data_IF_307022317634
#
_entry.id   IF_307022317634
#
_cell.length_a   1.000
_cell.length_b   1.000
_cell.length_c   1.000
_cell.angle_alpha   90.00
_cell.angle_beta   90.00
_cell.angle_gamma   90.00
#
_symmetry.space_group_name_H-M   'P 1'
#
loop_
_entity.id
_entity.type
_entity.pdbx_description
1 polymer ?
#
# COMPACT_ATOMS: atom_id res chain seq x y z
N UNK A 1 -61.13 -20.70 29.72
CA UNK A 1 -60.96 -19.83 28.91
C UNK A 1 -59.75 -19.12 28.63
N UNK A 2 -58.79 -19.68 27.76
CA UNK A 2 -57.20 -19.95 27.58
C UNK A 2 -57.15 -18.50 27.31
N UNK A 3 -55.40 -17.81 27.37
CA UNK A 3 -54.61 -17.40 27.03
C UNK A 3 -54.78 -16.03 27.20
N UNK A 4 -53.96 -14.65 27.44
CA UNK A 4 -52.61 -14.70 26.98
C UNK A 4 -51.70 -13.76 27.73
N UNK A 5 -50.67 -14.69 27.62
CA UNK A 5 -49.39 -13.78 28.10
C UNK A 5 -48.24 -13.29 26.72
N UNK A 6 -48.21 -11.77 26.90
CA UNK A 6 -47.39 -10.96 26.10
C UNK A 6 -46.21 -11.08 26.51
N UNK A 7 -44.99 -11.92 25.34
CA UNK A 7 -43.54 -12.32 25.66
C UNK A 7 -42.99 -10.86 24.92
N UNK A 8 -42.62 -9.93 25.56
CA UNK A 8 -41.43 -8.72 25.20
C UNK A 8 -40.43 -9.35 24.74
N UNK A 9 -40.10 -9.30 22.82
CA UNK A 9 -39.01 -9.29 22.56
C UNK A 9 -38.39 -8.42 22.40
N UNK A 10 -37.03 -8.25 23.25
CA UNK A 10 -36.05 -7.14 23.14
C UNK A 10 -35.19 -7.49 21.73
N UNK A 11 -35.23 -6.79 20.56
CA UNK A 11 -34.20 -7.06 19.14
C UNK A 11 -33.02 -6.10 19.84
N UNK A 12 -32.02 -6.64 20.58
CA UNK A 12 -30.73 -5.57 20.81
C UNK A 12 -29.70 -6.08 19.13
N UNK A 13 -29.66 -4.46 18.28
CA UNK A 13 -28.96 -4.31 16.77
C UNK A 13 -27.53 -4.02 17.68
N UNK A 14 -26.70 -5.55 17.56
CA UNK A 14 -25.51 -5.15 17.58
C UNK A 14 -24.70 -4.72 16.46
N UNK A 15 -24.58 -3.09 16.17
CA UNK A 15 -23.87 -2.38 15.15
C UNK A 15 -22.37 -2.36 15.09
N UNK A 16 -21.99 -3.88 14.07
CA UNK A 16 -20.29 -3.49 13.98
C UNK A 16 -19.93 -2.71 13.74
N UNK A 17 -19.57 -1.30 14.33
CA UNK A 17 -18.91 -0.21 13.31
C UNK A 17 -17.39 -1.07 12.63
N UNK A 18 -17.30 -0.68 11.44
CA UNK A 18 -16.96 -1.44 10.34
C UNK A 18 -16.20 -0.36 9.80
N UNK A 19 -14.78 0.06 10.87
CA UNK A 19 -14.03 1.30 10.45
C UNK A 19 -13.36 1.05 9.22
N UNK A 20 -14.47 2.14 8.26
CA UNK A 20 -13.58 2.44 7.02
C UNK A 20 -12.11 2.67 7.13
N UNK A 21 -11.86 2.34 6.19
CA UNK A 21 -10.19 2.35 6.35
C UNK A 21 -10.06 2.99 4.52
N UNK A 22 -9.89 4.55 4.51
CA UNK A 22 -9.62 5.42 3.51
C UNK A 22 -8.18 4.76 2.32
N UNK A 23 -8.28 4.15 1.90
CA UNK A 23 -7.08 4.05 0.64
C UNK A 23 -6.34 5.63 0.54
N UNK A 24 -5.13 5.72 0.96
CA UNK A 24 -4.75 6.70 0.52
C UNK A 24 -4.37 7.24 -0.50
N UNK A 25 -5.30 8.12 -1.74
CA UNK A 25 -4.59 8.30 -2.88
C UNK A 25 -3.96 9.43 -3.36
N UNK A 26 -2.99 9.38 -4.30
CA UNK A 26 -1.92 10.65 -4.18
C UNK A 26 -2.39 10.72 -5.78
N UNK A 27 -3.40 11.36 -6.63
CA UNK A 27 -3.14 11.68 -8.20
C UNK A 27 -2.68 12.70 -8.19
N UNK A 28 -2.30 14.10 -7.45
CA UNK A 28 -1.68 15.51 -8.02
C UNK A 28 -0.03 15.02 -8.52
N UNK A 29 -0.07 16.36 -8.39
CA UNK A 29 1.81 16.74 -9.15
C UNK A 29 2.35 17.42 -7.76
N UNK A 30 4.11 16.97 -8.01
CA UNK A 30 4.47 17.14 -7.07
C UNK A 30 4.46 17.34 -5.13
N UNK A 31 2.91 16.69 -4.74
CA UNK A 31 3.00 16.69 -3.96
C UNK A 31 3.98 15.88 -2.97
N UNK A 32 3.96 16.68 -1.45
CA UNK A 32 5.06 15.95 -0.63
C UNK A 32 4.03 15.36 0.67
N UNK A 33 3.95 14.21 1.08
CA UNK A 33 3.06 13.69 1.90
C UNK A 33 3.92 12.54 2.86
N UNK A 34 3.51 12.62 3.67
CA UNK A 34 3.84 11.48 4.89
C UNK A 34 2.71 9.95 5.10
N UNK A 35 2.79 9.44 5.26
CA UNK A 35 1.74 8.54 5.41
C UNK A 35 2.16 7.17 6.58
N UNK A 36 0.94 7.44 7.41
CA UNK A 36 1.27 6.32 8.33
C UNK A 36 0.17 4.44 7.68
N UNK A 37 0.59 3.69 7.76
CA UNK A 37 0.45 2.43 6.81
C UNK A 37 -0.37 1.81 8.12
N UNK A 38 -0.03 2.11 9.66
CA UNK A 38 -0.55 0.96 10.94
C UNK A 38 -2.37 1.58 10.81
N UNK A 39 -2.07 2.42 10.15
CA UNK A 39 -4.24 3.28 10.22
C UNK A 39 -4.51 2.84 9.40
N UNK A 40 -4.30 2.98 7.89
CA UNK A 40 -4.65 2.54 6.68
C UNK A 40 -3.15 1.80 5.75
N UNK A 41 -3.42 0.81 5.92
CA UNK A 41 -2.57 0.01 5.35
C UNK A 41 -2.27 -0.24 3.51
N UNK A 42 -2.96 0.56 3.01
CA UNK A 42 -3.22 1.07 1.30
C UNK A 42 -2.86 2.24 1.12
N UNK A 43 -1.96 2.05 0.17
CA UNK A 43 -1.79 3.26 -1.11
C UNK A 43 -1.29 3.63 -2.45
N UNK A 44 -2.10 4.17 -3.10
CA UNK A 44 -2.16 4.43 -4.71
C UNK A 44 -1.37 5.82 -4.87
N UNK A 45 -0.60 5.34 -5.64
CA UNK A 45 0.32 6.83 -6.29
C UNK A 45 -0.15 6.73 -7.73
N UNK A 46 -1.08 7.92 -7.77
CA UNK A 46 -1.26 8.00 -9.63
C UNK A 46 -0.61 8.61 -10.63
N UNK A 47 -0.87 9.87 -9.50
CA UNK A 47 0.04 11.40 -9.78
C UNK A 47 1.52 11.10 -10.22
N UNK A 48 2.07 12.45 -10.70
CA UNK A 48 3.60 12.82 -11.13
C UNK A 48 4.52 13.78 -10.49
N UNK A 49 5.57 12.96 -10.30
CA UNK A 49 6.87 13.86 -9.58
C UNK A 49 6.30 13.92 -8.13
N UNK A 50 5.54 12.86 -7.64
CA UNK A 50 5.26 13.12 -5.80
C UNK A 50 6.32 12.86 -5.03
N UNK A 51 6.23 12.92 -4.31
CA UNK A 51 7.35 12.36 -2.72
C UNK A 51 6.31 12.36 -1.71
N UNK A 52 6.79 11.00 -1.58
CA UNK A 52 5.73 10.19 -0.70
C UNK A 52 6.77 8.94 0.95
N UNK A 53 6.80 9.42 1.83
CA UNK A 53 6.98 9.18 2.79
C UNK A 53 6.11 7.73 3.56
N UNK A 54 6.07 6.76 3.99
CA UNK A 54 5.67 5.78 4.75
C UNK A 54 6.00 5.54 6.15
N UNK A 55 5.46 5.60 6.92
CA UNK A 55 5.55 4.64 8.53
C UNK A 55 4.68 3.66 8.76
N UNK A 56 5.38 2.65 9.26
CA UNK A 56 4.53 1.21 9.91
C UNK A 56 4.87 0.54 8.35
N UNK A 57 4.21 -0.33 8.17
CA UNK A 57 3.92 -2.01 7.71
C UNK A 57 2.67 -1.57 6.38
N UNK A 58 2.82 -1.42 5.30
CA UNK A 58 1.88 -1.40 4.27
C UNK A 58 1.38 -2.76 3.95
N UNK A 59 -0.05 -2.81 3.93
CA UNK A 59 -0.06 -4.29 2.76
C UNK A 59 0.23 -4.37 1.71
N UNK A 60 -0.14 -3.09 0.70
CA UNK A 60 -0.32 -2.83 -0.17
C UNK A 60 0.01 -1.43 -1.16
N UNK A 61 1.36 -0.81 -1.91
CA UNK A 61 1.90 -0.12 -2.52
C UNK A 61 1.37 -0.19 -4.24
N UNK A 62 0.54 0.79 -4.39
CA UNK A 62 0.33 0.94 -5.91
C UNK A 62 0.68 2.38 -6.15
N UNK A 63 2.09 1.78 -7.53
CA UNK A 63 2.16 3.38 -7.89
C UNK A 63 1.76 3.27 -9.25
N UNK A 64 1.52 4.32 -10.03
CA UNK A 64 0.56 4.24 -11.21
C UNK A 64 1.08 5.06 -12.17
N UNK A 65 1.93 6.12 -11.66
CA UNK A 65 2.45 7.47 -12.48
C UNK A 65 3.55 7.65 -12.53
N UNK A 66 4.64 8.68 -12.53
CA UNK A 66 5.38 8.62 -13.51
C UNK A 66 6.31 9.50 -12.37
N UNK A 67 7.66 9.80 -12.24
CA UNK A 67 8.64 10.29 -11.73
C UNK A 67 8.63 10.30 -10.88
N UNK A 68 7.74 9.76 -9.76
CA UNK A 68 7.40 9.87 -8.25
C UNK A 68 8.98 9.12 -7.23
N UNK A 69 8.90 9.65 -6.37
CA UNK A 69 9.95 9.40 -5.48
C UNK A 69 9.33 9.05 -3.89
N UNK A 70 9.57 7.57 -3.71
CA UNK A 70 8.89 6.77 -2.58
C UNK A 70 10.16 6.79 -1.75
N UNK A 71 9.88 7.00 -0.24
CA UNK A 71 10.51 6.36 1.07
C UNK A 71 9.50 5.17 1.94
N UNK A 72 9.77 3.94 1.44
CA UNK A 72 8.68 3.01 2.19
C UNK A 72 9.00 2.54 3.15
N UNK A 73 9.21 2.03 4.33
CA UNK A 73 9.22 1.77 5.81
C UNK A 73 9.44 0.04 5.65
N UNK A 74 7.92 -0.19 5.13
CA UNK A 74 7.97 -1.76 5.16
C UNK A 74 6.75 -2.09 4.24
N UNK A 75 6.07 -3.11 3.23
CA UNK A 75 5.26 -3.42 2.96
C UNK A 75 5.26 -4.76 2.26
N UNK A 76 4.12 -5.74 2.50
CA UNK A 76 4.01 -7.05 1.66
C UNK A 76 4.21 -7.11 0.66
N UNK A 77 3.27 -6.03 -0.43
CA UNK A 77 3.48 -5.85 -1.84
C UNK A 77 3.51 -4.73 -2.48
N UNK A 78 4.49 -4.36 -3.07
CA UNK A 78 4.52 -3.51 -3.90
C UNK A 78 4.85 -3.65 -5.33
N UNK A 79 3.44 -2.63 -6.23
CA UNK A 79 3.23 -2.79 -7.65
C UNK A 79 3.57 -1.31 -8.37
N UNK A 80 4.65 -1.72 -8.93
CA UNK A 80 5.15 -0.41 -9.66
C UNK A 80 4.52 -0.42 -11.28
N UNK A 81 3.56 0.51 -11.55
CA UNK A 81 3.40 0.44 -13.31
C UNK A 81 3.28 2.24 -13.30
N UNK A 82 3.85 1.83 -14.51
CA UNK A 82 4.52 3.35 -14.89
C UNK A 82 5.79 3.97 -15.34
N UNK A 83 6.42 5.00 -15.23
CA UNK A 83 7.54 5.07 -15.72
C UNK A 83 8.83 6.05 -14.61
N UNK A 84 9.56 6.01 -15.08
CA UNK A 84 10.76 6.69 -14.04
C UNK A 84 10.60 6.73 -12.36
N UNK A 85 9.76 6.50 -12.13
CA UNK A 85 9.24 5.93 -10.49
C UNK A 85 10.86 5.79 -9.77
N UNK A 86 11.44 6.48 -8.50
CA UNK A 86 12.22 5.78 -7.79
C UNK A 86 12.29 5.38 -6.17
N UNK A 87 12.17 4.43 -5.71
CA UNK A 87 11.61 3.80 -4.71
C UNK A 87 12.86 3.24 -3.69
N UNK A 88 12.83 3.56 -2.13
CA UNK A 88 13.70 3.27 -1.41
C UNK A 88 12.74 2.35 -0.32
N UNK A 89 13.28 1.14 -0.30
CA UNK A 89 12.35 0.05 0.70
C UNK A 89 13.13 -0.18 1.43
N UNK A 90 12.60 -0.07 3.19
CA UNK A 90 13.09 -1.39 3.76
C UNK A 90 12.55 -2.39 4.02
N UNK A 91 11.52 -2.94 4.14
CA UNK A 91 11.21 -4.34 4.09
C UNK A 91 9.96 -4.71 2.79
N UNK A 92 10.55 -5.75 1.98
CA UNK A 92 9.26 -6.14 1.19
C UNK A 92 9.35 -7.27 0.72
N UNK A 93 8.21 -8.39 0.71
CA UNK A 93 7.83 -9.52 0.52
C UNK A 93 7.95 -9.98 -0.69
N UNK A 94 6.82 -8.47 -1.76
CA UNK A 94 6.51 -8.71 -3.11
C UNK A 94 6.76 -7.46 -3.71
N UNK A 95 8.09 -7.79 -4.83
CA UNK A 95 7.91 -6.40 -5.38
C UNK A 95 7.70 -6.67 -7.04
N UNK A 96 6.92 -6.16 -7.82
CA UNK A 96 6.19 -6.19 -9.20
C UNK A 96 6.79 -4.87 -9.60
N UNK A 97 7.85 -4.50 -10.48
CA UNK A 97 7.84 -3.60 -11.63
C UNK A 97 7.26 -4.09 -12.90
N UNK A 98 6.39 -3.67 -13.60
CA UNK A 98 5.51 -3.39 -14.89
C UNK A 98 5.93 -1.88 -15.60
N UNK A 99 6.36 -1.69 -16.66
CA UNK A 99 7.00 -0.42 -17.24
C UNK A 99 8.36 -0.10 -17.31
N UNK A 100 8.47 1.31 -17.64
CA UNK A 100 9.76 1.96 -18.33
C UNK A 100 10.94 2.86 -16.91
N UNK A 101 11.65 2.15 -16.94
CA UNK A 101 13.06 2.59 -16.25
C UNK A 101 12.90 3.47 -15.17
N UNK A 102 11.85 2.33 -14.52
CA UNK A 102 11.46 2.26 -13.04
C UNK A 102 12.95 1.94 -12.07
N UNK A 103 13.39 2.28 -10.83
CA UNK A 103 13.93 2.21 -10.03
C UNK A 103 14.01 2.19 -8.83
N UNK A 104 14.30 0.72 -8.27
CA UNK A 104 13.83 0.15 -6.50
C UNK A 104 14.80 0.11 -5.81
N UNK A 105 15.44 0.13 -4.76
CA UNK A 105 16.39 -0.50 -3.92
C UNK A 105 15.43 -0.55 -2.51
N UNK A 106 15.91 -1.81 -1.79
CA UNK A 106 15.07 -2.65 -0.87
C UNK A 106 16.14 -3.61 -0.27
N UNK A 107 15.92 -3.14 1.47
CA UNK A 107 16.68 -4.16 2.53
C UNK A 107 16.89 -5.38 2.79
N UNK A 108 15.23 -5.37 2.49
CA UNK A 108 15.20 -7.10 2.64
C UNK A 108 13.76 -8.03 2.58
N UNK A 109 13.19 -8.89 3.05
CA UNK A 109 12.08 -9.24 3.05
C UNK A 109 11.56 -8.88 4.32
N UNK A 110 10.07 -8.99 4.30
CA UNK A 110 9.58 -8.44 5.57
C UNK A 110 8.78 -9.89 6.39
N UNK A 111 8.44 -10.48 5.81
CA UNK A 111 7.89 -12.24 6.99
C UNK A 111 8.57 -12.94 5.55
N UNK A 112 8.62 -12.88 4.18
CA UNK A 112 8.54 -14.45 3.35
C UNK A 112 10.16 -14.57 3.80
N UNK A 113 10.48 -15.44 3.66
CA UNK A 113 12.23 -16.28 3.16
C UNK A 113 12.86 -15.37 2.25
N UNK A 114 12.47 -15.08 1.51
CA UNK A 114 13.11 -13.98 0.16
C UNK A 114 12.27 -12.95 0.26
N UNK A 115 12.59 -11.46 -0.92
CA UNK A 115 11.72 -11.26 -1.32
C UNK A 115 11.27 -11.83 -3.01
N UNK A 116 10.27 -11.44 -3.64
CA UNK A 116 9.92 -12.24 -4.60
C UNK A 116 10.09 -11.13 -5.77
N UNK A 117 10.80 -10.94 -6.44
CA UNK A 117 11.09 -9.86 -7.49
C UNK A 117 10.54 -10.20 -8.71
N UNK A 118 9.66 -9.41 -9.62
CA UNK A 118 9.11 -9.18 -10.56
C UNK A 118 9.27 -8.42 -11.80
N UNK A 119 10.09 -8.03 -12.41
CA UNK A 119 10.32 -7.19 -13.74
C UNK A 119 9.90 -7.33 -14.71
N UNK A 120 8.64 -6.29 -15.56
CA UNK A 120 8.47 -6.20 -17.01
C UNK A 120 8.55 -5.22 -17.42
N UNK A 121 8.59 -4.92 -18.75
CA UNK A 121 9.12 -4.27 -19.75
C UNK A 121 10.46 -3.36 -19.73
N UNK A 122 10.87 -2.60 -19.78
CA UNK A 122 12.43 -1.55 -20.46
C UNK A 122 12.96 -1.05 -19.49
N UNK A 123 13.95 -1.49 -18.95
CA UNK A 123 15.30 -0.69 -18.42
C UNK A 123 14.74 -0.48 -16.71
N UNK A 124 14.41 -1.36 -16.15
CA UNK A 124 13.85 -1.48 -14.76
C UNK A 124 14.94 -1.86 -13.92
N UNK A 125 15.33 -1.44 -12.88
CA UNK A 125 16.55 -1.47 -12.74
C UNK A 125 15.81 -1.59 -10.43
N UNK A 126 16.36 -2.89 -9.95
CA UNK A 126 16.07 -3.22 -9.31
C UNK A 126 17.71 -3.73 -7.99
N UNK A 127 17.92 -3.24 -6.83
CA UNK A 127 19.03 -3.66 -6.11
C UNK A 127 18.50 -3.62 -4.71
N UNK A 128 19.17 -4.84 -4.32
CA UNK A 128 19.24 -5.22 -2.57
C UNK A 128 20.36 -4.15 -2.14
N UNK A 129 19.67 -3.41 -1.47
CA UNK A 129 20.72 -2.83 -0.24
C UNK A 129 21.47 -3.17 1.02
N UNK A 130 22.08 -2.91 1.76
CA UNK A 130 22.41 -4.00 2.99
C UNK A 130 21.67 -3.29 4.04
#
# INVERSE_FOLDING_TARGET
GTAMRPLFVALALAATVTTAHADRQLTGSAETVTHDCASDPVVIVAGSTNQLTTTGTCTTITVQGSSNQLTIAAATTVNVQGSSNQLTIGQVDKLRLQGVSNQVAYKGPLKAKKTKVSKQGVGNKVAKVK
#
